data_IF_877492468121
#
_entry.id   IF_877492468121
#
_cell.length_a   1.000
_cell.length_b   1.000
_cell.length_c   1.000
_cell.angle_alpha   90.00
_cell.angle_beta   90.00
_cell.angle_gamma   90.00
#
_symmetry.space_group_name_H-M   'P 1'
#
loop_
_entity.id
_entity.type
_entity.pdbx_description
1 polymer ?
#
# COMPACT_ATOMS: atom_id res chain seq x y z
N UNK A 1 12.82 -22.71 6.06
CA UNK A 1 12.64 -22.30 7.19
C UNK A 1 11.61 -20.67 7.40
N UNK A 2 10.87 -21.39 8.13
CA UNK A 2 9.07 -20.18 8.54
C UNK A 2 10.11 -18.95 9.48
N UNK A 3 9.78 -17.82 8.52
CA UNK A 3 10.70 -16.80 9.16
C UNK A 3 9.72 -16.01 10.46
N UNK A 4 8.22 -16.11 9.62
CA UNK A 4 7.09 -14.74 10.15
C UNK A 4 6.22 -16.36 10.70
N UNK A 5 5.59 -15.60 11.72
CA UNK A 5 4.57 -16.20 12.49
C UNK A 5 3.25 -15.77 12.74
N UNK A 6 2.13 -15.90 12.61
CA UNK A 6 0.53 -15.73 12.79
C UNK A 6 0.46 -13.85 13.03
N UNK A 7 0.10 -12.89 12.23
CA UNK A 7 -0.32 -11.92 12.99
C UNK A 7 -2.22 -11.32 12.57
N UNK A 8 -2.38 -9.98 13.55
CA UNK A 8 -3.39 -9.57 13.04
C UNK A 8 -3.25 -8.69 12.04
N UNK A 9 -4.53 -8.50 11.35
CA UNK A 9 -4.44 -7.62 10.43
C UNK A 9 -4.18 -6.34 10.47
N UNK A 10 -4.03 -5.25 9.76
CA UNK A 10 -3.85 -3.80 9.84
C UNK A 10 -5.25 -3.47 9.10
N UNK A 11 -5.65 -2.41 10.06
CA UNK A 11 -6.93 -1.77 9.53
C UNK A 11 -6.87 -0.08 9.15
N UNK A 12 -7.50 0.39 8.22
CA UNK A 12 -7.73 1.93 8.12
C UNK A 12 -8.69 2.44 7.20
N UNK A 13 -8.70 3.35 7.21
CA UNK A 13 -9.61 4.42 6.31
C UNK A 13 -9.14 5.39 4.99
N UNK A 14 -9.64 5.22 4.07
CA UNK A 14 -9.28 6.46 2.67
C UNK A 14 -9.35 8.09 3.16
N UNK A 15 -8.85 8.92 3.58
CA UNK A 15 -8.80 9.86 4.07
C UNK A 15 -8.46 11.05 2.68
N UNK A 16 -8.64 10.57 1.88
CA UNK A 16 -8.28 11.24 0.63
C UNK A 16 -7.95 9.81 -0.57
N UNK A 17 -8.67 10.51 -1.91
CA UNK A 17 -8.56 9.78 -2.95
C UNK A 17 -7.62 10.64 -4.32
N UNK A 18 -6.98 9.68 -5.07
CA UNK A 18 -5.85 10.08 -5.85
C UNK A 18 -6.30 10.00 -7.24
N UNK A 19 -6.08 10.67 -8.44
CA UNK A 19 -6.74 10.50 -9.69
C UNK A 19 -5.70 10.80 -10.55
N UNK A 20 -4.46 10.10 -9.95
CA UNK A 20 -3.00 10.47 -11.02
C UNK A 20 -2.68 8.83 -11.36
N UNK A 21 -1.78 9.54 -12.01
CA UNK A 21 -0.99 7.93 -12.54
C UNK A 21 0.45 8.57 -13.13
N UNK A 22 1.94 8.09 -12.80
CA UNK A 22 3.20 8.07 -13.73
C UNK A 22 3.72 7.28 -14.41
N UNK A 23 4.22 7.57 -15.14
CA UNK A 23 5.81 6.43 -15.84
C UNK A 23 6.61 6.77 -15.64
N UNK A 24 7.28 7.48 -15.21
CA UNK A 24 8.29 8.18 -14.61
C UNK A 24 8.92 8.49 -13.03
N UNK A 25 8.00 7.84 -12.42
CA UNK A 25 7.85 8.14 -10.69
C UNK A 25 9.44 8.16 -9.84
N UNK A 26 9.53 7.28 -10.45
CA UNK A 26 11.17 6.89 -9.42
C UNK A 26 11.35 6.24 -8.29
N UNK A 27 10.47 5.68 -7.71
CA UNK A 27 10.22 5.31 -6.55
C UNK A 27 11.54 4.29 -6.66
N UNK A 28 11.53 3.78 -5.19
CA UNK A 28 12.51 2.35 -4.92
C UNK A 28 12.37 2.15 -3.27
N UNK A 29 12.10 0.66 -3.28
CA UNK A 29 11.72 -0.33 -2.46
C UNK A 29 12.94 -0.01 -1.18
N UNK A 30 12.42 -0.29 -0.15
CA UNK A 30 13.03 -0.48 0.99
C UNK A 30 13.78 -1.69 1.09
N UNK A 31 15.04 -1.58 1.97
CA UNK A 31 15.70 -3.30 2.65
C UNK A 31 14.70 -3.68 2.63
N UNK A 32 13.77 -3.29 3.80
CA UNK A 32 12.91 -4.01 4.58
C UNK A 32 11.58 -4.33 4.57
N UNK A 33 11.74 -5.97 4.32
CA UNK A 33 9.94 -6.53 3.83
C UNK A 33 8.91 -6.09 4.87
N UNK A 34 8.94 -5.41 5.61
CA UNK A 34 7.89 -5.08 6.58
C UNK A 34 8.06 -3.28 7.29
N UNK A 35 6.76 -2.78 8.05
CA UNK A 35 6.94 -1.73 8.56
C UNK A 35 5.64 -1.82 9.92
N UNK A 36 6.33 -1.44 10.95
CA UNK A 36 5.39 -1.40 12.17
C UNK A 36 4.89 0.29 11.64
N UNK A 37 3.17 0.19 11.95
CA UNK A 37 2.30 1.38 11.76
C UNK A 37 1.21 1.44 13.31
N UNK A 38 1.14 2.86 13.16
CA UNK A 38 0.29 2.94 14.96
C UNK A 38 -0.91 3.29 13.88
N UNK A 39 -1.79 3.33 15.29
CA UNK A 39 -2.89 4.40 15.37
C UNK A 39 -2.82 5.51 14.59
N UNK A 40 -3.32 5.93 13.82
CA UNK A 40 -3.05 7.41 13.67
C UNK A 40 -2.34 7.81 12.36
N UNK A 41 -1.50 7.44 12.06
CA UNK A 41 -0.45 7.25 11.39
C UNK A 41 -1.57 7.33 9.90
N UNK A 42 -0.85 8.29 9.00
CA UNK A 42 -1.92 8.64 7.54
C UNK A 42 -0.78 8.04 6.51
N UNK A 43 -0.72 6.97 5.51
CA UNK A 43 0.38 6.80 4.47
C UNK A 43 -0.67 6.81 3.14
N UNK A 44 0.60 6.93 1.91
CA UNK A 44 0.04 6.53 0.66
C UNK A 44 -0.27 5.61 -0.09
N UNK A 45 -1.23 5.18 -0.39
CA UNK A 45 -1.33 4.15 -1.37
C UNK A 45 -1.36 3.84 -3.02
N UNK A 46 -0.23 2.53 -3.39
CA UNK A 46 0.73 3.27 -4.82
C UNK A 46 0.22 2.15 -5.72
N UNK A 47 -0.16 1.83 -6.56
CA UNK A 47 -0.27 0.72 -7.32
C UNK A 47 0.43 0.89 -8.88
N UNK A 48 1.24 -0.20 -8.37
CA UNK A 48 2.63 -1.02 -9.94
C UNK A 48 2.28 -2.16 -10.23
N UNK A 49 3.02 -2.27 -11.34
CA UNK A 49 3.32 -3.66 -11.67
C UNK A 49 4.64 -4.00 -11.87
N UNK A 50 5.40 -3.22 -11.13
CA UNK A 50 6.84 -3.76 -11.42
C UNK A 50 7.24 -5.08 -10.06
N UNK A 51 7.92 -5.21 -10.17
CA UNK A 51 8.44 -6.54 -8.88
C UNK A 51 9.12 -6.08 -7.77
N UNK A 52 9.68 -6.85 -7.10
CA UNK A 52 10.34 -6.86 -5.76
C UNK A 52 12.14 -6.45 -6.37
N UNK A 53 12.39 -7.08 -7.50
CA UNK A 53 13.97 -6.67 -7.97
C UNK A 53 14.37 -5.56 -9.09
N UNK A 54 12.85 -5.35 -9.44
CA UNK A 54 13.36 -4.12 -9.97
C UNK A 54 13.97 -2.65 -9.55
N UNK A 55 15.12 -2.00 -9.85
CA UNK A 55 15.72 -1.17 -9.35
C UNK A 55 15.20 -0.08 -9.09
N UNK A 56 14.11 0.42 -9.74
CA UNK A 56 13.30 1.45 -9.55
C UNK A 56 11.75 1.57 -9.96
N UNK A 57 10.94 2.05 -9.61
CA UNK A 57 9.41 2.13 -9.92
C UNK A 57 9.42 3.00 -10.17
N UNK A 58 8.73 2.95 -11.83
CA UNK A 58 8.15 4.04 -12.44
C UNK A 58 6.77 4.49 -12.81
N UNK A 59 5.96 3.36 -13.41
CA UNK A 59 4.83 3.18 -13.44
C UNK A 59 3.63 2.88 -12.83
N UNK A 60 3.11 4.02 -12.11
CA UNK A 60 2.35 4.33 -10.77
C UNK A 60 0.93 4.50 -10.96
N UNK A 61 0.33 4.08 -10.68
CA UNK A 61 -1.39 4.59 -10.50
C UNK A 61 -1.58 4.69 -8.34
N UNK A 62 -1.89 6.36 -8.22
CA UNK A 62 -2.24 6.75 -7.02
C UNK A 62 -3.72 6.24 -6.38
N UNK A 63 -3.68 5.43 -5.40
CA UNK A 63 -4.73 5.26 -5.32
C UNK A 63 -5.27 6.35 -4.25
N UNK A 64 -4.82 7.02 -2.99
CA UNK A 64 -5.08 7.64 -1.97
C UNK A 64 -4.01 7.64 -0.62
N UNK A 65 -4.63 8.35 0.24
CA UNK A 65 -4.04 8.06 1.48
C UNK A 65 -5.11 7.34 2.76
N UNK A 66 -4.14 6.51 3.59
CA UNK A 66 -5.34 6.05 4.36
C UNK A 66 -4.17 6.37 5.91
N UNK A 67 -5.27 6.75 6.65
CA UNK A 67 -5.53 6.73 8.20
C UNK A 67 -5.53 5.48 8.54
N UNK A 68 -4.32 4.73 9.63
CA UNK A 68 -4.42 3.55 10.15
C UNK A 68 -5.48 3.83 11.01
N UNK A 69 -6.61 3.05 11.67
CA UNK A 69 -7.66 3.13 12.33
C UNK A 69 -7.58 1.67 13.51
N UNK A 70 -6.37 0.70 13.18
CA UNK A 70 -5.90 -0.32 13.77
C UNK A 70 -4.55 -0.47 13.41
N UNK A 71 -3.17 -0.42 14.13
CA UNK A 71 -2.14 -0.49 13.56
C UNK A 71 -1.41 -1.99 13.98
N UNK A 72 -0.29 -1.93 13.38
CA UNK A 72 0.13 -3.72 13.64
C UNK A 72 1.70 -3.04 12.72
N UNK A 73 2.05 -4.69 12.28
CA UNK A 73 3.13 -4.84 10.99
C UNK A 73 2.51 -5.18 9.46
N UNK A 74 2.69 -4.22 8.71
CA UNK A 74 2.14 -4.49 7.10
C UNK A 74 3.26 -5.01 6.87
N UNK A 75 3.32 -6.12 6.25
CA UNK A 75 4.56 -7.02 5.35
C UNK A 75 4.50 -7.19 4.09
N UNK A 76 5.44 -7.21 3.53
CA UNK A 76 5.48 -7.74 2.19
C UNK A 76 4.82 -9.05 1.68
N UNK A 77 3.50 -9.07 0.82
CA UNK A 77 2.79 -10.37 0.44
C UNK A 77 1.16 -9.74 1.37
N UNK A 78 1.06 -9.02 1.98
CA UNK A 78 -0.16 -9.01 2.61
C UNK A 78 -1.35 -8.11 1.42
N UNK A 79 -2.37 -8.74 1.65
CA UNK A 79 -3.12 -8.83 0.43
C UNK A 79 -3.90 -7.49 1.26
N UNK A 80 -4.47 -6.36 0.34
CA UNK A 80 -4.78 -4.99 0.36
C UNK A 80 -6.27 -5.27 0.04
N UNK A 81 -7.43 -4.87 0.64
CA UNK A 81 -8.70 -4.64 0.37
C UNK A 81 -9.15 -3.42 0.84
N UNK A 82 -9.78 -2.65 -0.33
CA UNK A 82 -10.75 -1.52 0.33
C UNK A 82 -12.24 -1.79 -0.47
N UNK A 83 -12.46 -1.04 0.72
CA UNK A 83 -14.24 -1.08 0.29
C UNK A 83 -14.34 -3.02 0.57
N UNK A 84 -13.60 -3.28 0.87
CA UNK A 84 -14.21 -5.03 0.67
C UNK A 84 -13.99 -5.67 -0.76
N UNK A 85 -13.44 -5.02 -1.52
CA UNK A 85 -12.78 -5.60 -2.66
C UNK A 85 -11.07 -5.57 -2.78
N UNK A 86 -11.13 -6.94 -3.41
CA UNK A 86 -8.99 -6.59 -3.81
C UNK A 86 -9.11 -6.11 -4.11
N UNK A 87 -7.45 -4.88 -4.14
CA UNK A 87 -6.84 -4.34 -4.78
C UNK A 87 -5.44 -4.94 -5.16
N UNK A 88 -4.68 -5.85 -4.64
CA UNK A 88 -3.41 -6.45 -4.75
C UNK A 88 -2.71 -6.82 -3.38
N UNK A 89 -1.51 -6.88 -3.54
CA UNK A 89 -0.36 -7.27 -2.56
C UNK A 89 0.34 -6.08 -2.50
N UNK A 90 0.48 -6.53 -1.19
CA UNK A 90 1.82 -5.05 -0.32
C UNK A 90 3.19 -5.88 -1.42
N UNK A 91 4.18 -5.08 -2.16
CA UNK A 91 5.03 -5.50 -2.91
C UNK A 91 6.03 -4.74 -2.06
N UNK A 92 5.83 -3.63 -0.75
CA UNK A 92 7.17 -2.73 0.17
C UNK A 92 6.48 -1.69 -0.23
N UNK A 93 7.90 -1.02 0.83
CA UNK A 93 7.26 0.36 1.07
C UNK A 93 8.64 1.58 0.32
N UNK A 94 8.48 2.66 -0.24
CA UNK A 94 9.44 3.75 -0.07
C UNK A 94 9.28 4.57 0.66
N UNK A 95 10.58 5.23 1.11
CA UNK A 95 10.51 5.92 2.11
C UNK A 95 10.55 7.94 1.53
N UNK A 96 10.92 7.93 0.54
CA UNK A 96 11.15 9.68 -0.05
C UNK A 96 10.31 10.80 0.58
N UNK A 97 9.17 10.05 1.20
CA UNK A 97 8.48 11.05 2.39
C UNK A 97 8.43 11.23 3.71
N UNK A 98 9.34 10.20 4.06
CA UNK A 98 9.21 9.87 5.55
C UNK A 98 10.38 11.07 6.19
N UNK A 99 9.78 11.77 7.33
CA UNK A 99 9.07 10.84 8.43
C UNK A 99 7.34 11.52 8.09
N UNK A 100 7.01 11.92 7.04
CA UNK A 100 5.56 12.46 6.98
C UNK A 100 4.73 10.98 6.45
N UNK A 101 4.98 9.97 5.52
CA UNK A 101 4.53 9.59 5.35
C UNK A 101 5.23 8.33 4.27
N UNK A 102 4.84 7.08 4.57
CA UNK A 102 5.69 6.24 3.23
C UNK A 102 4.62 6.05 2.19
N UNK A 103 5.34 5.67 0.86
CA UNK A 103 4.32 4.81 0.37
C UNK A 103 4.70 3.72 0.35
N UNK A 104 3.25 3.42 0.34
CA UNK A 104 2.95 1.53 0.53
C UNK A 104 2.48 1.40 -1.05
N UNK A 105 3.84 0.40 -1.43
CA UNK A 105 3.20 0.13 -2.81
C UNK A 105 3.05 -1.15 -2.95
N UNK A 106 2.34 -1.74 -3.92
CA UNK A 106 0.30 -2.10 -4.06
C UNK A 106 1.30 -3.20 -5.34
N UNK A 107 1.19 -4.31 -5.54
CA UNK A 107 1.74 -4.58 -7.21
C UNK A 107 0.08 -5.24 -7.72
N UNK A 108 -0.36 -5.12 -8.56
CA UNK A 108 -1.05 -5.67 -9.47
C UNK A 108 -0.66 -5.77 -10.92
N UNK A 109 -1.65 -6.39 -11.76
CA UNK A 109 -1.10 -6.39 -13.15
C UNK A 109 -0.70 -5.39 -14.28
N UNK A 110 -1.75 -4.44 -13.77
CA UNK A 110 -2.13 -2.99 -14.59
C UNK A 110 -2.17 -1.98 -13.39
N UNK A 111 -1.85 -1.01 -13.10
CA UNK A 111 -1.54 0.15 -12.44
C UNK A 111 -2.61 0.88 -12.45
N UNK A 112 -3.67 1.10 -11.62
CA UNK A 112 -4.63 1.79 -11.26
C UNK A 112 -4.55 3.14 -10.28
N UNK A 113 -5.51 4.35 -10.47
CA UNK A 113 -5.94 5.66 -9.42
C UNK A 113 -6.56 5.07 -9.17
N UNK A 114 -7.00 5.88 -7.66
CA UNK A 114 -8.49 5.65 -6.89
C UNK A 114 -9.82 5.97 -7.86
N UNK A 115 -9.59 6.98 -8.39
CA UNK A 115 -11.00 7.25 -9.54
C UNK A 115 -11.26 6.08 -10.52
N UNK A 116 -10.42 5.41 -10.80
CA UNK A 116 -10.46 4.21 -12.02
C UNK A 116 -11.31 3.25 -11.35
N UNK A 117 -10.87 2.86 -9.68
CA UNK A 117 -11.66 1.73 -9.18
C UNK A 117 -12.48 2.73 -8.19
N UNK A 118 -13.28 3.39 -8.83
CA UNK A 118 -14.50 4.15 -8.11
C UNK A 118 -14.48 4.65 -6.47
N UNK A 119 -13.14 4.34 -5.65
CA UNK A 119 -12.88 4.61 -5.02
C UNK A 119 -13.32 6.11 -4.21
N UNK A 120 -13.71 5.97 -2.90
CA UNK A 120 -14.49 7.02 -2.26
C UNK A 120 -13.70 7.63 -0.67
N UNK A 121 -13.56 8.52 -0.11
CA UNK A 121 -13.21 9.22 1.16
C UNK A 121 -14.19 8.23 2.07
N UNK A 122 -13.62 7.45 3.70
CA UNK A 122 -14.17 7.07 4.27
C UNK A 122 -14.50 5.33 3.99
N UNK A 123 -13.81 4.75 2.78
CA UNK A 123 -13.84 3.32 2.63
C UNK A 123 -13.08 2.74 3.14
N UNK A 124 -13.28 1.59 3.62
CA UNK A 124 -12.16 1.06 4.53
C UNK A 124 -11.21 0.09 4.07
N UNK A 125 -10.24 0.45 4.86
CA UNK A 125 -9.05 -0.13 4.05
C UNK A 125 -8.48 -1.62 5.11
N UNK A 126 -8.06 -2.77 4.96
CA UNK A 126 -7.19 -3.68 5.28
C UNK A 126 -6.58 -4.50 5.08
N UNK A 127 -5.01 -4.88 5.55
CA UNK A 127 -3.95 -5.55 5.07
C UNK A 127 -3.52 -6.68 6.38
N UNK A 128 -3.54 -7.79 4.91
CA UNK A 128 -3.49 -8.76 5.79
C UNK A 128 -3.14 -10.21 4.87
N UNK A 129 -2.97 -11.72 5.28
CA UNK A 129 -2.44 -12.28 4.76
C UNK A 129 -4.75 -13.07 4.78
N UNK A 130 -4.63 -13.72 3.41
CA UNK A 130 -6.07 -13.62 3.20
C UNK A 130 -6.18 -15.43 4.49
N UNK A 131 -7.79 -14.52 5.17
CA UNK A 131 -8.19 -15.29 6.29
C UNK A 131 -9.30 -16.86 5.35
#
# INVERSE_FOLDING_TARGET
MIEDGDKRAVAGVLVKVLVHSRDDRGMRLEEFASRCVRQGEVHELVTTDHGVDDPRIDRVGFLGFTEISHGGVIDRGDEVHIGGEYVGKVLGFDACHFPNHYNILIHRDAPVTGEQIALTPESPVRFGVRG
#
